data_IF_660318433096
#
_entry.id   IF_660318433096
#
_cell.length_a   1.000
_cell.length_b   1.000
_cell.length_c   1.000
_cell.angle_alpha   90.00
_cell.angle_beta   90.00
_cell.angle_gamma   90.00
#
_symmetry.space_group_name_H-M   'P 1'
#
loop_
_entity.id
_entity.type
_entity.pdbx_description
1 polymer ?
#
# COMPACT_ATOMS: atom_id res chain seq x y z
N UNK A 1 -6.40 -12.12 7.79
CA UNK A 1 -6.21 -10.63 8.17
C UNK A 1 -5.15 -10.68 8.73
N UNK A 2 -4.34 -9.29 9.05
CA UNK A 2 -3.09 -9.42 10.10
C UNK A 2 -3.02 -9.92 11.41
N UNK A 3 -4.20 -10.37 11.63
CA UNK A 3 -4.86 -11.15 13.35
C UNK A 3 -4.48 -12.70 13.01
N UNK A 4 -3.48 -12.90 13.91
CA UNK A 4 -3.04 -14.15 14.42
C UNK A 4 -3.80 -14.49 15.87
N UNK A 5 -4.56 -15.51 16.03
CA UNK A 5 -5.15 -15.31 17.25
C UNK A 5 -4.38 -15.44 18.48
N UNK A 6 -3.02 -15.83 18.38
CA UNK A 6 -2.18 -15.23 19.75
C UNK A 6 -1.82 -14.48 20.21
N UNK A 7 -1.45 -12.99 18.82
CA UNK A 7 -1.46 -11.58 19.01
C UNK A 7 -3.05 -11.38 19.95
N UNK A 8 -4.05 -11.65 19.46
CA UNK A 8 -5.64 -11.40 19.87
C UNK A 8 -5.28 -11.52 21.30
N UNK A 9 -5.17 -12.73 21.85
CA UNK A 9 -4.58 -13.12 23.44
C UNK A 9 -3.98 -12.75 23.56
N UNK A 10 -2.41 -12.11 23.39
CA UNK A 10 -1.64 -11.39 23.76
C UNK A 10 -2.39 -9.92 24.36
N UNK A 11 -3.25 -9.33 22.97
CA UNK A 11 -3.43 -7.98 23.47
C UNK A 11 -4.88 -7.98 24.49
N UNK A 12 -5.88 -9.21 24.37
CA UNK A 12 -6.68 -9.20 25.30
C UNK A 12 -5.99 -9.59 26.61
N UNK A 13 -5.07 -10.00 27.15
CA UNK A 13 -4.07 -9.89 28.64
C UNK A 13 -3.64 -8.49 28.83
N UNK A 14 -3.95 -7.73 28.00
CA UNK A 14 -2.70 -6.17 28.37
C UNK A 14 -3.48 -5.63 29.70
N UNK A 15 -4.95 -5.55 30.21
CA UNK A 15 -5.40 -5.40 31.11
C UNK A 15 -5.24 -5.80 32.32
N UNK A 16 -4.65 -7.23 32.50
CA UNK A 16 -4.74 -8.05 33.61
C UNK A 16 -3.23 -7.93 33.88
N UNK A 17 -2.18 -7.32 33.02
CA UNK A 17 -0.28 -7.30 33.58
C UNK A 17 -0.23 -6.04 34.33
N UNK A 18 0.55 -6.27 34.80
CA UNK A 18 1.54 -4.90 35.46
C UNK A 18 1.80 -4.10 34.10
N UNK A 19 2.17 -2.22 34.55
CA UNK A 19 2.43 -1.48 33.75
C UNK A 19 3.66 -1.07 32.78
N UNK A 20 4.73 -2.11 33.23
CA UNK A 20 5.90 -2.81 32.76
C UNK A 20 5.81 -3.81 31.85
N UNK A 21 4.62 -4.66 32.18
CA UNK A 21 4.24 -5.80 31.22
C UNK A 21 3.54 -5.21 29.97
N UNK A 22 2.45 -4.57 30.55
CA UNK A 22 1.82 -3.90 29.53
C UNK A 22 2.53 -3.30 27.94
N UNK A 23 3.52 -2.36 28.46
CA UNK A 23 4.67 -1.99 27.56
C UNK A 23 4.82 -2.92 26.61
N UNK A 24 5.51 -4.06 27.44
CA UNK A 24 6.41 -5.05 26.61
C UNK A 24 5.59 -5.77 25.56
N UNK A 25 4.70 -6.37 26.31
CA UNK A 25 3.21 -7.11 25.43
C UNK A 25 3.09 -6.24 24.33
N UNK A 26 2.69 -5.18 24.43
CA UNK A 26 2.19 -3.84 23.59
C UNK A 26 3.05 -3.86 22.44
N UNK A 27 4.25 -3.45 22.93
CA UNK A 27 5.70 -3.92 21.78
C UNK A 27 5.82 -5.18 20.94
N UNK A 28 5.63 -6.34 21.86
CA UNK A 28 5.61 -7.25 21.11
C UNK A 28 4.50 -7.81 20.17
N UNK A 29 3.02 -7.42 20.84
CA UNK A 29 2.16 -7.42 19.47
C UNK A 29 1.94 -6.52 18.43
N UNK A 30 2.84 -5.32 18.38
CA UNK A 30 3.34 -4.66 17.22
C UNK A 30 3.77 -4.86 16.27
N UNK A 31 5.23 -5.93 17.07
CA UNK A 31 6.23 -6.12 15.99
C UNK A 31 5.68 -7.77 15.51
N UNK A 32 4.88 -8.12 15.93
CA UNK A 32 4.37 -9.52 15.77
C UNK A 32 3.48 -9.02 14.45
N UNK A 33 2.47 -7.97 14.81
CA UNK A 33 1.48 -7.11 13.47
C UNK A 33 2.27 -7.00 12.33
N UNK A 34 3.50 -6.26 12.81
CA UNK A 34 4.25 -6.05 11.17
C UNK A 34 4.79 -6.84 10.19
N UNK A 35 5.58 -8.09 11.08
CA UNK A 35 5.87 -9.19 10.58
C UNK A 35 5.05 -10.07 9.91
N UNK A 36 3.79 -10.04 10.46
CA UNK A 36 2.47 -10.61 9.24
C UNK A 36 2.61 -9.76 8.41
N UNK A 37 2.27 -8.14 8.47
CA UNK A 37 1.80 -7.90 7.03
C UNK A 37 3.30 -7.85 6.36
N UNK A 38 4.33 -8.01 6.91
CA UNK A 38 5.34 -7.70 5.55
C UNK A 38 5.39 -9.41 5.14
N UNK A 39 4.93 -10.40 5.87
CA UNK A 39 4.72 -11.61 5.25
C UNK A 39 3.56 -11.89 4.21
N UNK A 40 2.62 -11.32 4.74
CA UNK A 40 1.45 -10.52 3.39
C UNK A 40 1.72 -10.47 2.10
N UNK A 41 2.78 -8.88 2.77
CA UNK A 41 3.10 -8.19 1.13
C UNK A 41 4.12 -9.43 0.36
N UNK A 42 4.61 -10.32 0.94
CA UNK A 42 6.28 -11.27 0.22
C UNK A 42 5.44 -12.18 -0.68
N UNK A 43 4.27 -12.80 -0.28
CA UNK A 43 3.50 -13.68 -0.83
C UNK A 43 3.56 -12.93 -2.57
N UNK A 44 3.72 -13.77 -3.62
CA UNK A 44 3.36 -13.72 -4.83
C UNK A 44 1.80 -13.75 -5.00
N UNK A 45 1.21 -12.00 -5.78
CA UNK A 45 -0.15 -11.36 -5.56
C UNK A 45 -1.00 -12.47 -6.12
N UNK A 46 -0.02 -13.66 -6.77
CA UNK A 46 -1.23 -15.03 -6.61
C UNK A 46 -2.43 -15.32 -5.85
N UNK A 47 -1.45 -15.75 -4.91
CA UNK A 47 -2.39 -16.56 -3.41
C UNK A 47 -3.57 -15.29 -3.05
N UNK A 48 -3.68 -14.16 -3.34
CA UNK A 48 -4.70 -13.12 -2.43
C UNK A 48 -5.94 -12.72 -3.11
N UNK A 49 -5.97 -13.52 -3.40
CA UNK A 49 -7.51 -13.54 -4.44
C UNK A 49 -8.36 -13.27 -3.25
N UNK A 50 -8.76 -11.89 -2.26
CA UNK A 50 -10.24 -12.17 -2.19
C UNK A 50 -10.59 -10.98 -3.60
N UNK A 51 -11.59 -12.18 -3.79
CA UNK A 51 -12.94 -12.03 -4.97
C UNK A 51 -11.64 -11.39 -6.30
N UNK A 52 -11.68 -11.58 -7.07
CA UNK A 52 -11.33 -11.48 -8.94
C UNK A 52 -11.80 -10.14 -8.95
N UNK A 53 -11.01 -9.08 -8.14
CA UNK A 53 -10.90 -7.91 -9.27
C UNK A 53 -9.77 -8.26 -10.08
N UNK A 54 -10.28 -8.10 -11.65
CA UNK A 54 -9.45 -9.03 -12.69
C UNK A 54 -7.87 -8.56 -12.20
N UNK A 55 -6.90 -8.66 -12.70
CA UNK A 55 -5.71 -7.93 -13.10
C UNK A 55 -5.82 -6.63 -13.87
N UNK A 56 -6.75 -5.70 -13.61
CA UNK A 56 -6.65 -4.76 -13.60
C UNK A 56 -5.37 -3.97 -13.42
N UNK A 57 -4.30 -3.89 -14.23
CA UNK A 57 -2.90 -2.78 -14.62
C UNK A 57 -3.35 -1.58 -13.96
N UNK A 58 -2.95 -1.45 -12.57
CA UNK A 58 -2.83 -0.35 -12.22
C UNK A 58 -2.42 0.69 -12.96
N UNK A 59 -2.91 1.87 -13.85
CA UNK A 59 -2.40 2.31 -14.23
C UNK A 59 -1.54 3.47 -13.66
N UNK A 60 0.16 3.48 -14.13
CA UNK A 60 0.67 4.38 -13.50
C UNK A 60 0.43 5.79 -12.95
N UNK A 61 -0.49 6.24 -14.08
CA UNK A 61 -1.15 7.76 -13.87
C UNK A 61 -1.91 7.78 -12.75
N UNK A 62 -3.08 6.40 -12.65
CA UNK A 62 -4.14 6.44 -11.79
C UNK A 62 -3.69 6.61 -10.28
N UNK A 63 -2.26 5.82 -10.75
CA UNK A 63 -1.75 5.84 -9.11
C UNK A 63 -1.48 7.42 -8.63
N UNK A 64 -0.81 7.85 -9.16
CA UNK A 64 -0.08 8.90 -9.01
C UNK A 64 -1.10 10.18 -8.69
N UNK A 65 -2.25 10.38 -9.40
CA UNK A 65 -3.51 11.14 -9.18
C UNK A 65 -3.95 10.91 -8.08
N UNK A 66 -4.07 9.06 -7.19
CA UNK A 66 -4.75 9.09 -5.97
C UNK A 66 -3.76 8.85 -4.96
N UNK A 67 -2.18 9.30 -4.95
CA UNK A 67 -0.91 9.79 -4.46
C UNK A 67 -1.13 11.45 -3.96
N UNK A 68 -1.40 12.20 -5.39
CA UNK A 68 -1.66 13.50 -5.25
C UNK A 68 -2.70 13.95 -4.34
N UNK A 69 -3.58 13.53 -3.97
CA UNK A 69 -4.89 13.91 -2.94
C UNK A 69 -3.46 14.21 -1.53
N UNK A 70 -2.96 13.46 -1.48
CA UNK A 70 -2.26 13.37 -0.03
C UNK A 70 -0.97 13.80 0.24
N UNK A 71 -0.25 14.76 -0.78
CA UNK A 71 0.56 15.49 -1.11
C UNK A 71 0.18 17.00 -0.76
N UNK A 72 0.84 17.94 -0.36
CA UNK A 72 0.52 18.67 -0.12
C UNK A 72 1.93 20.30 -0.32
N UNK A 73 1.76 21.32 -0.55
CA UNK A 73 3.10 22.01 -1.03
C UNK A 73 4.23 21.44 -1.99
N UNK A 74 5.51 21.62 -1.94
CA UNK A 74 6.27 21.49 -3.07
C UNK A 74 6.49 20.17 -3.26
N UNK A 75 5.73 18.82 -2.49
CA UNK A 75 5.29 17.61 -3.15
C UNK A 75 4.75 17.24 -3.83
N UNK A 76 3.53 18.08 -3.62
CA UNK A 76 2.25 17.99 -4.37
C UNK A 76 2.93 18.50 -6.11
N UNK A 77 3.90 19.49 -6.58
CA UNK A 77 3.90 19.99 -7.58
C UNK A 77 5.10 19.24 -8.61
N UNK A 78 5.51 18.50 -7.72
CA UNK A 78 6.91 17.43 -8.39
C UNK A 78 5.72 16.30 -8.55
N UNK A 79 5.04 15.83 -7.59
CA UNK A 79 3.86 14.91 -8.38
C UNK A 79 2.96 15.10 -9.56
N UNK A 80 2.64 16.55 -9.31
CA UNK A 80 2.25 17.46 -10.61
C UNK A 80 2.82 17.27 -12.11
N UNK A 81 4.08 17.34 -12.11
CA UNK A 81 5.13 17.43 -12.84
C UNK A 81 5.15 16.12 -13.59
N UNK A 82 5.43 14.90 -12.45
CA UNK A 82 5.31 13.67 -12.98
C UNK A 82 4.16 13.00 -13.70
N UNK A 83 2.94 13.61 -13.19
CA UNK A 83 1.46 13.46 -14.24
C UNK A 83 1.61 13.92 -15.42
N UNK A 84 1.90 14.97 -15.31
CA UNK A 84 2.43 16.30 -17.05
C UNK A 84 2.66 15.16 -17.74
N UNK A 85 4.09 14.84 -17.21
CA UNK A 85 5.05 14.35 -18.47
C UNK A 85 4.56 12.80 -18.95
N UNK A 86 3.99 12.17 -17.79
CA UNK A 86 3.55 10.51 -18.17
C UNK A 86 2.13 10.92 -19.31
N UNK A 87 1.41 11.94 -19.14
CA UNK A 87 0.18 12.56 -19.76
C UNK A 87 0.53 12.93 -21.18
N UNK A 88 2.16 13.66 -21.25
CA UNK A 88 2.73 14.13 -22.50
C UNK A 88 3.24 12.76 -23.42
N UNK A 89 3.94 12.05 -22.84
CA UNK A 89 4.25 10.64 -22.84
C UNK A 89 3.34 9.55 -24.18
N UNK A 90 2.00 9.87 -23.20
CA UNK A 90 0.93 8.97 -23.74
C UNK A 90 0.29 9.65 -25.23
N UNK A 91 0.35 11.02 -25.49
CA UNK A 91 -0.24 11.67 -26.29
C UNK A 91 0.66 11.71 -27.30
N UNK A 92 2.14 11.70 -27.27
CA UNK A 92 3.32 11.09 -28.20
C UNK A 92 3.13 9.76 -28.68
N UNK A 93 3.14 8.90 -27.85
CA UNK A 93 2.83 7.96 -28.27
C UNK A 93 1.75 7.27 -29.04
N UNK A 94 0.31 8.12 -28.56
CA UNK A 94 -0.78 8.32 -29.68
C UNK A 94 -0.59 8.88 -31.52
N UNK A 95 -0.12 9.83 -30.62
CA UNK A 95 0.63 10.64 -32.25
C UNK A 95 1.53 9.68 -33.10
N UNK A 96 2.22 8.94 -32.61
CA UNK A 96 3.38 8.15 -33.44
C UNK A 96 2.63 6.61 -34.00
N UNK A 97 1.75 6.55 -33.25
CA UNK A 97 0.69 5.20 -33.01
C UNK A 97 -0.18 5.82 -35.10
N UNK A 98 -0.78 7.09 -34.84
CA UNK A 98 -1.44 7.54 -35.92
C UNK A 98 -0.67 7.62 -37.46
N UNK A 99 0.76 7.98 -37.16
CA UNK A 99 1.59 8.31 -38.27
C UNK A 99 1.67 6.94 -39.09
N UNK A 100 1.74 6.04 -38.35
CA UNK A 100 2.23 4.71 -39.34
C UNK A 100 0.84 3.91 -39.82
N UNK A 101 -0.10 4.50 -39.75
CA UNK A 101 -1.40 3.65 -40.84
C UNK A 101 -1.55 4.54 -42.05
#
# INVERSE_FOLDING_TARGET
>A
MVSQDQIQVMKAALPYVPPSGQRFLSVMAKMMELQNTISLFSKPRGEMSICAVENEKVEPLEMLQDIRRFCNGPTQERIDSLINTLVMVQILELSQDNNNT
#
